data_IF_222572532979
#
_entry.id   IF_222572532979
#
_cell.length_a   1.000
_cell.length_b   1.000
_cell.length_c   1.000
_cell.angle_alpha   90.00
_cell.angle_beta   90.00
_cell.angle_gamma   90.00
#
_symmetry.space_group_name_H-M   'P 1'
#
loop_
_entity.id
_entity.type
_entity.pdbx_description
1 polymer ?
#
# COMPACT_ATOMS: atom_id res chain seq x y z
N UNK A 1 14.44 -10.87 17.77
CA UNK A 1 13.86 -10.18 16.32
C UNK A 1 13.39 -8.59 17.16
N UNK A 2 12.84 -8.20 16.41
CA UNK A 2 12.65 -6.53 16.68
C UNK A 2 10.87 -6.62 16.61
N UNK A 3 9.93 -6.20 17.28
CA UNK A 3 8.21 -5.97 17.12
C UNK A 3 8.43 -4.86 16.39
N UNK A 4 8.52 -4.65 14.88
CA UNK A 4 8.37 -3.00 13.98
C UNK A 4 7.53 -2.53 14.72
N UNK A 5 6.43 -2.77 14.48
CA UNK A 5 4.73 -1.84 15.11
C UNK A 5 4.20 -3.32 16.16
N UNK A 6 3.53 -2.54 17.17
CA UNK A 6 2.58 -3.43 17.91
C UNK A 6 1.06 -2.44 18.19
N UNK A 7 0.12 -2.98 18.87
CA UNK A 7 -0.86 -1.76 18.39
C UNK A 7 -0.82 -0.61 19.43
N UNK A 8 -1.63 -0.18 19.13
CA UNK A 8 -1.83 1.51 20.45
C UNK A 8 -0.08 2.07 19.93
N UNK A 9 0.89 1.39 19.19
CA UNK A 9 1.83 2.38 19.04
C UNK A 9 1.88 3.77 17.55
N UNK A 10 1.71 4.68 18.07
CA UNK A 10 1.06 5.99 17.22
C UNK A 10 -0.17 6.87 17.21
N UNK A 11 -0.74 5.90 18.33
CA UNK A 11 -2.55 5.74 18.59
C UNK A 11 -3.34 4.92 17.31
N UNK A 12 -2.04 3.88 16.81
CA UNK A 12 -3.38 3.06 15.72
C UNK A 12 -3.73 1.85 16.65
N UNK A 13 -4.88 1.37 16.16
CA UNK A 13 -5.56 0.18 16.90
C UNK A 13 -4.79 -0.95 16.59
N UNK A 14 -4.04 -1.26 15.62
CA UNK A 14 -3.28 -2.39 14.93
C UNK A 14 -2.74 -2.42 13.38
N UNK A 15 -1.89 -2.78 13.39
CA UNK A 15 -1.29 -2.99 12.22
C UNK A 15 -1.15 -4.56 11.32
N UNK A 16 -1.44 -4.67 10.36
CA UNK A 16 -1.50 -5.68 9.32
C UNK A 16 -0.71 -5.56 8.03
N UNK A 17 -0.79 -6.73 7.23
CA UNK A 17 -0.60 -7.10 5.83
C UNK A 17 0.88 -6.62 5.29
N UNK A 18 2.28 -7.96 6.33
CA UNK A 18 2.88 -7.06 5.48
C UNK A 18 3.72 -6.83 4.26
N UNK A 19 4.87 -5.72 3.96
CA UNK A 19 5.49 -6.18 2.67
C UNK A 19 6.52 -5.72 3.16
N UNK A 20 7.76 -6.05 2.29
CA UNK A 20 9.31 -5.85 2.70
C UNK A 20 10.02 -6.23 1.81
N UNK A 21 10.84 -4.77 1.18
CA UNK A 21 12.06 -5.65 0.15
C UNK A 21 13.39 -4.25 0.91
N UNK A 22 14.29 -4.68 -0.43
CA UNK A 22 15.60 -4.39 0.47
C UNK A 22 15.77 -3.35 -1.07
N UNK A 23 16.55 -2.04 -0.76
CA UNK A 23 16.57 -1.65 -1.98
C UNK A 23 17.88 -1.62 -2.41
N UNK A 24 18.47 -1.16 -3.58
CA UNK A 24 19.81 -1.01 -3.96
C UNK A 24 20.69 -0.25 -3.61
N UNK A 25 20.42 0.37 -2.28
CA UNK A 25 21.58 0.88 -1.75
C UNK A 25 21.14 -0.36 0.14
N UNK A 26 20.74 -1.20 0.06
CA UNK A 26 20.73 -2.18 1.04
C UNK A 26 20.16 -1.56 2.24
N UNK A 27 19.17 -0.51 1.79
CA UNK A 27 17.76 0.01 3.03
C UNK A 27 16.47 -0.83 2.86
N UNK A 28 16.39 -1.13 3.92
CA UNK A 28 14.94 -2.10 4.40
C UNK A 28 13.73 -0.89 4.40
N UNK A 29 12.49 -1.19 3.21
CA UNK A 29 11.38 -0.45 2.99
C UNK A 29 10.64 -1.98 3.44
N UNK A 30 9.60 -1.36 4.83
CA UNK A 30 9.12 -2.24 5.52
C UNK A 30 7.38 -1.56 5.09
N UNK A 31 6.55 -2.13 4.63
CA UNK A 31 4.78 -1.15 4.56
C UNK A 31 3.64 -2.25 4.80
N UNK A 32 2.82 -1.99 5.41
CA UNK A 32 1.77 -2.36 6.23
C UNK A 32 0.66 -1.45 6.53
N UNK A 33 -0.38 -1.86 6.41
CA UNK A 33 -1.92 -1.35 6.55
C UNK A 33 -1.81 -0.55 8.42
N UNK A 34 -2.21 0.45 8.38
CA UNK A 34 -2.36 1.41 9.37
C UNK A 34 -4.07 1.35 9.89
N UNK A 35 -4.34 0.69 10.26
CA UNK A 35 -5.34 0.47 10.94
C UNK A 35 -6.08 1.07 12.59
N UNK A 36 -6.65 2.75 11.85
CA UNK A 36 -6.59 3.44 12.97
C UNK A 36 -7.82 2.67 14.20
N UNK A 37 -8.69 2.57 13.64
CA UNK A 37 -9.79 1.82 14.50
C UNK A 37 -10.02 1.01 15.24
N UNK A 38 -9.72 -0.31 14.30
CA UNK A 38 -9.94 -1.89 15.01
C UNK A 38 -9.58 -2.17 14.11
N UNK A 39 -9.05 -3.71 14.11
CA UNK A 39 -8.35 -4.69 13.50
C UNK A 39 -9.08 -5.62 12.12
N UNK A 40 -10.43 -4.59 11.97
CA UNK A 40 -11.26 -5.05 10.29
C UNK A 40 -10.35 -4.90 9.27
N UNK A 41 -10.80 -5.53 8.19
CA UNK A 41 -10.55 -5.07 6.76
C UNK A 41 -11.37 -4.27 5.56
N UNK A 42 -10.67 -3.89 4.89
CA UNK A 42 -11.20 -2.68 4.05
C UNK A 42 -12.91 -3.09 3.80
N UNK A 43 -14.21 -2.00 3.90
CA UNK A 43 -13.61 -1.13 4.39
C UNK A 43 -13.92 -0.34 5.80
N UNK A 44 -12.55 0.72 5.52
CA UNK A 44 -12.38 1.10 7.11
C UNK A 44 -11.56 2.32 6.61
N UNK A 45 -10.98 2.68 7.96
CA UNK A 45 -10.25 3.90 8.49
C UNK A 45 -8.96 3.53 8.82
N UNK A 46 -7.90 3.39 7.49
CA UNK A 46 -6.61 2.48 6.85
C UNK A 46 -5.97 3.36 5.66
N UNK A 47 -5.01 3.38 6.37
CA UNK A 47 -3.59 3.89 5.76
C UNK A 47 -2.69 3.28 5.07
N UNK A 48 -2.08 3.23 4.28
CA UNK A 48 -0.84 2.80 3.75
C UNK A 48 0.50 3.03 4.93
N UNK A 49 1.30 2.46 6.00
CA UNK A 49 2.39 3.14 6.08
C UNK A 49 3.39 2.58 5.75
N UNK A 50 4.48 3.10 6.41
CA UNK A 50 5.91 2.69 5.97
C UNK A 50 7.12 2.92 6.94
N UNK A 51 7.77 1.98 7.03
CA UNK A 51 8.54 2.11 7.86
C UNK A 51 9.88 1.84 7.44
N UNK A 52 11.29 2.74 7.78
CA UNK A 52 12.84 2.53 6.68
C UNK A 52 13.44 1.91 7.67
N UNK A 53 14.46 1.35 7.17
CA UNK A 53 16.34 1.05 8.22
C UNK A 53 16.92 1.29 7.39
N UNK A 54 18.29 1.48 7.76
CA UNK A 54 19.48 1.79 6.81
C UNK A 54 20.37 0.98 7.97
N UNK A 55 20.47 -0.15 8.64
CA UNK A 55 21.16 -0.78 9.38
C UNK A 55 20.96 -2.27 9.49
N UNK A 56 20.25 -2.41 8.87
CA UNK A 56 19.75 -4.07 8.95
C UNK A 56 18.59 -4.26 9.49
N UNK A 57 17.85 -3.58 9.65
CA UNK A 57 16.89 -3.78 10.80
C UNK A 57 17.06 -3.62 12.16
N UNK A 58 17.80 -2.83 12.93
CA UNK A 58 18.39 -3.15 14.23
C UNK A 58 17.47 -1.76 14.74
N UNK A 59 17.72 -0.52 13.70
CA UNK A 59 16.49 0.68 14.26
C UNK A 59 15.79 1.11 12.57
N UNK A 60 14.80 1.37 12.80
CA UNK A 60 13.76 2.22 11.78
C UNK A 60 13.32 3.72 12.25
N UNK A 61 13.66 4.19 11.58
CA UNK A 61 13.09 5.72 11.35
C UNK A 61 11.40 5.56 11.78
N UNK A 62 10.51 6.84 12.45
CA UNK A 62 9.99 6.77 12.34
C UNK A 62 8.85 6.97 11.26
N UNK A 63 7.71 5.98 11.72
CA UNK A 63 6.63 5.73 10.56
C UNK A 63 6.42 6.91 9.25
N UNK A 64 6.45 6.83 8.53
CA UNK A 64 5.70 7.82 7.31
C UNK A 64 4.25 6.97 6.84
N UNK A 65 3.29 7.78 7.08
CA UNK A 65 2.27 7.44 6.03
C UNK A 65 2.37 8.20 4.69
N UNK A 66 2.63 6.61 3.87
CA UNK A 66 2.68 7.01 2.31
C UNK A 66 1.73 6.93 1.14
N UNK A 67 0.69 6.42 2.02
CA UNK A 67 -1.16 6.29 1.11
C UNK A 67 -1.89 6.88 2.12
N UNK A 68 -2.75 7.89 2.40
CA UNK A 68 -4.08 8.46 2.78
C UNK A 68 -5.10 9.20 2.18
N UNK A 69 -5.96 8.54 2.05
CA UNK A 69 -6.84 9.33 0.44
C UNK A 69 -8.31 9.78 1.70
N UNK A 70 -7.83 9.98 2.31
CA UNK A 70 -8.14 11.50 3.47
C UNK A 70 -9.57 10.72 3.50
N UNK A 71 -10.38 11.45 3.87
CA UNK A 71 -12.16 11.39 4.39
C UNK A 71 -12.84 11.80 3.84
N UNK A 72 -13.48 11.72 3.11
CA UNK A 72 -15.16 12.37 2.84
C UNK A 72 -16.45 11.94 3.44
N UNK A 73 -16.74 13.03 3.43
CA UNK A 73 -18.09 12.91 4.58
C UNK A 73 -19.66 12.31 3.96
N UNK A 74 -19.54 12.63 2.80
CA UNK A 74 -20.74 11.44 2.22
C UNK A 74 -20.43 10.27 2.07
N UNK A 75 -18.85 9.69 2.58
CA UNK A 75 -19.20 8.19 2.60
C UNK A 75 -18.44 7.31 4.15
N UNK A 76 -19.07 6.44 3.82
CA UNK A 76 -18.79 6.23 5.41
C UNK A 76 -17.20 5.48 5.44
N UNK A 77 -16.41 5.30 4.64
CA UNK A 77 -15.12 5.12 5.01
C UNK A 77 -14.13 5.66 3.47
N UNK A 78 -13.01 5.81 3.80
CA UNK A 78 -12.10 6.12 2.44
C UNK A 78 -10.74 5.18 2.64
N UNK A 79 -10.51 3.91 3.06
CA UNK A 79 -9.38 3.59 3.54
C UNK A 79 -8.57 2.72 2.22
N UNK A 80 -7.41 3.08 2.13
CA UNK A 80 -6.33 2.27 1.18
C UNK A 80 -5.26 1.14 1.92
N UNK A 81 -5.14 0.25 1.63
CA UNK A 81 -4.37 -1.04 2.03
C UNK A 81 -4.20 -2.17 1.14
N UNK A 82 -3.67 -3.12 2.19
CA UNK A 82 -3.26 -4.59 1.38
C UNK A 82 -1.75 -4.77 0.93
N UNK A 83 -0.67 -3.34 1.43
CA UNK A 83 -0.14 -3.04 0.14
C UNK A 83 1.14 -4.26 0.03
N UNK A 84 1.85 -4.07 -1.18
CA UNK A 84 2.55 -4.80 -1.75
C UNK A 84 3.66 -3.56 -2.27
N UNK A 85 5.34 -4.01 -2.02
CA UNK A 85 6.33 -3.06 -2.41
C UNK A 85 7.21 -4.12 -3.01
N UNK A 86 7.81 -3.01 -4.47
CA UNK A 86 8.61 -3.39 -4.91
C UNK A 86 9.93 -2.30 -5.34
N UNK A 87 10.97 -3.00 -5.89
CA UNK A 87 12.03 -2.11 -5.78
C UNK A 87 12.64 -2.29 -7.60
N UNK A 88 12.46 -1.58 -8.14
CA UNK A 88 13.34 -1.38 -9.90
C UNK A 88 14.47 -1.39 -9.47
N UNK A 89 14.98 -2.31 -9.41
CA UNK A 89 16.61 -3.31 -9.01
C UNK A 89 17.39 -2.08 -10.75
N UNK A 90 16.97 -1.89 -11.78
CA UNK A 90 17.55 -1.25 -12.57
C UNK A 90 18.02 0.19 -12.66
N UNK A 91 16.45 1.23 -11.94
CA UNK A 91 16.56 2.68 -11.78
C UNK A 91 16.85 2.69 -10.22
N UNK A 92 16.52 1.69 -9.24
CA UNK A 92 16.65 2.05 -7.89
C UNK A 92 14.77 2.93 -7.72
N UNK A 93 14.20 3.13 -8.18
CA UNK A 93 12.79 3.28 -7.70
C UNK A 93 12.13 2.34 -7.16
N UNK A 94 11.73 2.91 -5.58
CA UNK A 94 10.71 1.66 -4.93
C UNK A 94 9.00 2.32 -5.44
N UNK A 95 8.15 0.94 -5.99
CA UNK A 95 6.98 1.17 -6.03
C UNK A 95 6.25 0.30 -4.70
N UNK A 96 5.17 0.77 -4.56
CA UNK A 96 4.15 0.43 -3.43
C UNK A 96 2.70 0.93 -4.32
N UNK A 97 2.00 -0.46 -4.25
CA UNK A 97 0.53 -1.13 -4.46
C UNK A 97 -0.14 -0.97 -3.53
N UNK A 98 -1.62 -0.76 -3.86
CA UNK A 98 -2.80 -0.78 -2.73
C UNK A 98 -3.87 -0.29 -3.44
N UNK A 99 -4.75 -1.19 -2.67
CA UNK A 99 -6.26 -0.99 -3.43
C UNK A 99 -6.95 -0.07 -2.36
N UNK A 100 -7.39 1.14 -2.86
CA UNK A 100 -8.34 2.14 -2.66
C UNK A 100 -10.15 1.37 -2.21
N UNK A 101 -10.86 1.73 -1.06
CA UNK A 101 -12.10 1.13 -1.14
C UNK A 101 -12.38 2.73 -0.71
N UNK A 102 -13.20 3.12 -1.97
CA UNK A 102 -14.23 4.47 -1.44
C UNK A 102 -15.25 4.28 -1.53
N UNK A 103 -15.69 4.84 -0.47
CA UNK A 103 -16.77 4.30 0.64
C UNK A 103 -16.75 2.48 0.79
N UNK A 104 -17.90 1.78 0.70
CA UNK A 104 -17.82 0.59 0.84
C UNK A 104 -17.16 -0.29 -0.42
N UNK A 105 -16.63 -0.04 -0.97
CA UNK A 105 -16.20 -0.21 -2.44
C UNK A 105 -14.84 -1.81 -2.30
N UNK A 106 -14.77 -2.34 -1.43
CA UNK A 106 -13.60 -3.42 -0.90
C UNK A 106 -14.69 -4.96 -1.37
N UNK A 107 -14.13 -5.65 -0.65
CA UNK A 107 -14.32 -7.53 -0.74
C UNK A 107 -15.86 -7.64 -1.17
N UNK A 108 -17.14 -7.02 -0.05
CA UNK A 108 -18.59 -7.17 -0.47
C UNK A 108 -18.84 -6.43 -1.04
N UNK A 109 -18.31 -5.24 -1.54
CA UNK A 109 -18.90 -3.69 -1.78
C UNK A 109 -18.49 -3.10 -3.03
N UNK A 110 -17.60 -4.08 -4.08
CA UNK A 110 -17.29 -3.91 -4.76
C UNK A 110 -17.80 -4.00 -6.07
N UNK A 111 -18.05 -3.40 -7.06
CA UNK A 111 -18.92 -3.73 -8.65
C UNK A 111 -18.21 -3.89 -9.56
N UNK A 112 -19.16 -4.28 -10.58
CA UNK A 112 -18.73 -3.72 -12.27
C UNK A 112 -18.74 -2.34 -12.16
N UNK A 113 -17.45 -1.96 -12.99
CA UNK A 113 -17.10 -0.51 -13.59
C UNK A 113 -16.26 -0.52 -12.70
N UNK A 114 -15.18 0.65 -13.87
CA UNK A 114 -14.25 1.78 -13.53
C UNK A 114 -14.12 2.71 -12.19
N UNK A 115 -14.73 3.21 -11.78
CA UNK A 115 -15.26 4.72 -11.27
C UNK A 115 -15.13 4.01 -9.66
N UNK A 116 -14.42 5.07 -8.60
CA UNK A 116 -14.34 4.70 -7.27
C UNK A 116 -15.77 4.42 -6.55
N UNK A 117 -16.61 5.49 -7.34
CA UNK A 117 -18.15 4.76 -6.60
C UNK A 117 -18.74 3.26 -6.74
N UNK A 118 -18.13 2.96 -8.14
CA UNK A 118 -18.53 1.57 -8.34
C UNK A 118 -17.46 0.57 -7.88
N UNK A 119 -16.21 0.80 -8.14
CA UNK A 119 -15.23 -0.56 -7.49
C UNK A 119 -14.16 0.20 -6.66
N UNK A 120 -13.46 -0.68 -6.13
CA UNK A 120 -11.72 -0.33 -5.91
C UNK A 120 -11.15 0.11 -6.16
N UNK A 121 -10.26 0.64 -6.21
CA UNK A 121 -8.93 1.31 -7.57
C UNK A 121 -7.64 1.22 -6.77
N UNK A 122 -7.15 0.38 -7.47
CA UNK A 122 -5.53 -0.68 -7.85
C UNK A 122 -4.85 1.13 -7.68
N UNK A 123 -4.09 1.31 -6.97
CA UNK A 123 -3.17 2.83 -6.44
C UNK A 123 -1.57 2.41 -6.64
N UNK A 124 -0.76 3.35 -6.84
CA UNK A 124 0.58 3.28 -6.89
C UNK A 124 1.17 4.81 -6.13
N UNK A 125 2.14 4.78 -5.55
CA UNK A 125 3.12 5.67 -5.09
C UNK A 125 4.55 4.95 -4.93
N UNK A 126 5.13 6.14 -5.44
CA UNK A 126 7.03 5.80 -5.60
C UNK A 126 7.45 6.85 -5.04
N UNK A 127 8.80 6.10 -4.42
CA UNK A 127 10.15 7.00 -4.65
C UNK A 127 11.44 6.91 -5.16
N UNK A 128 11.44 8.39 -5.54
CA UNK A 128 12.68 8.27 -6.58
C UNK A 128 14.50 8.35 -5.24
N UNK A 129 13.74 8.58 -4.05
CA UNK A 129 15.16 9.07 -3.07
C UNK A 129 15.42 8.39 -1.49
N UNK A 130 15.39 6.56 -2.71
CA UNK A 130 15.88 5.59 -1.04
C UNK A 130 14.40 5.27 -0.16
N UNK A 131 13.15 5.90 -0.63
CA UNK A 131 12.06 5.83 0.75
C UNK A 131 11.97 6.52 1.59
N UNK A 132 12.78 8.09 1.42
CA UNK A 132 12.53 9.33 2.20
C UNK A 132 11.59 10.13 1.90
N UNK A 133 10.72 10.49 0.21
CA UNK A 133 9.74 11.04 0.23
C UNK A 133 8.97 10.33 -1.09
N UNK A 134 7.63 10.32 -1.10
CA UNK A 134 6.75 9.80 -1.89
C UNK A 134 5.59 10.40 -2.58
N UNK A 135 5.50 10.19 -3.91
CA UNK A 135 4.87 11.01 -4.81
C UNK A 135 3.61 10.95 -4.43
N UNK A 136 2.37 11.77 -4.90
CA UNK A 136 1.39 11.38 -5.03
C UNK A 136 0.89 10.26 -5.33
N UNK A 137 -0.54 9.69 -5.13
CA UNK A 137 -0.75 8.47 -5.58
C UNK A 137 -1.70 8.65 -7.11
N UNK A 138 -1.40 7.36 -7.57
CA UNK A 138 -1.22 7.33 -8.81
C UNK A 138 -2.81 6.41 -9.50
N UNK A 139 -3.52 6.47 -9.87
CA UNK A 139 -4.67 5.43 -10.42
C UNK A 139 -4.37 4.50 -11.49
N UNK A 140 -4.11 3.52 -11.54
CA UNK A 140 -3.94 2.92 -12.96
C UNK A 140 -4.92 1.74 -13.17
N UNK A 141 -5.85 2.27 -12.28
CA UNK A 141 -7.44 1.42 -12.53
C UNK A 141 -7.74 1.67 -14.30
N UNK A 142 -7.84 1.91 -14.34
CA UNK A 142 -8.39 2.22 -15.85
C UNK A 142 -7.08 1.65 -16.99
N UNK A 143 -5.83 1.24 -16.66
CA UNK A 143 -5.04 0.50 -17.39
C UNK A 143 -5.22 -1.20 -17.31
N UNK A 144 -5.14 -1.73 -16.47
CA UNK A 144 -5.00 -3.16 -15.93
C UNK A 144 -6.61 -3.67 -15.84
N UNK A 145 -7.65 -2.80 -15.12
CA UNK A 145 -8.93 -3.74 -14.65
C UNK A 145 -9.70 -3.56 -16.12
N UNK A 146 -10.44 -5.23 -15.94
CA UNK A 146 -11.46 -5.15 -16.88
C UNK A 146 -12.86 -4.89 -15.89
N UNK A 147 -13.64 -4.02 -16.94
CA UNK A 147 -14.82 -3.64 -16.30
C UNK A 147 -15.57 -4.23 -16.09
N UNK A 148 -15.91 -5.85 -16.13
CA UNK A 148 -16.95 -7.04 -15.65
C UNK A 148 -16.30 -7.22 -14.58
N UNK A 149 -14.87 -7.60 -14.01
CA UNK A 149 -14.63 -7.22 -13.27
C UNK A 149 -15.01 -6.83 -11.55
N UNK A 150 -15.15 -7.35 -10.61
CA UNK A 150 -15.83 -7.06 -9.85
C UNK A 150 -14.80 -6.52 -8.57
N UNK A 151 -13.74 -6.71 -8.24
CA UNK A 151 -12.33 -6.25 -7.66
C UNK A 151 -11.38 -6.57 -8.45
N UNK A 152 -10.38 -5.58 -8.19
CA UNK A 152 -8.80 -5.93 -8.77
C UNK A 152 -8.18 -5.26 -7.78
N UNK A 153 -7.27 -6.05 -7.44
CA UNK A 153 -6.19 -5.53 -6.23
C UNK A 153 -4.96 -6.30 -6.45
N UNK A 154 -3.87 -5.58 -5.60
CA UNK A 154 -2.66 -6.42 -5.96
C UNK A 154 -2.85 -7.44 -4.81
N UNK A 155 -1.54 -8.47 -4.99
CA UNK A 155 -1.19 -9.65 -3.90
C UNK A 155 -0.84 -8.66 -2.92
N UNK A 156 -0.70 -8.70 -1.80
CA UNK A 156 -0.18 -7.80 -0.59
C UNK A 156 0.63 -9.01 -0.48
N UNK A 157 2.37 -7.83 0.14
CA UNK A 157 3.41 -8.40 0.31
C UNK A 157 4.40 -7.86 -0.46
N UNK A 158 4.98 -8.22 -1.36
CA UNK A 158 5.97 -7.80 -2.40
C UNK A 158 5.78 -7.84 -3.81
N UNK A 159 6.53 -7.30 -5.31
CA UNK A 159 6.76 -7.67 -6.24
C UNK A 159 8.10 -7.96 -6.68
N UNK A 160 8.57 -7.78 -7.80
CA UNK A 160 10.09 -8.25 -8.38
C UNK A 160 10.24 -7.65 -9.64
N UNK A 161 11.58 -7.20 -9.55
CA UNK A 161 12.52 -6.89 -11.26
C UNK A 161 12.48 -7.98 -11.72
N UNK A 162 12.37 -8.81 -12.82
CA UNK A 162 12.81 -9.64 -13.54
C UNK A 162 14.00 -9.30 -14.20
N UNK A 163 15.11 -10.28 -14.65
CA UNK A 163 16.09 -9.87 -15.16
C UNK A 163 16.37 -9.23 -16.33
N UNK A 164 15.10 -9.01 -17.01
CA UNK A 164 15.31 -8.04 -18.55
C UNK A 164 14.77 -6.77 -18.21
N UNK A 165 14.47 -6.50 -16.59
CA UNK A 165 13.84 -5.06 -16.11
C UNK A 165 12.45 -4.79 -16.15
N UNK A 166 11.39 -5.91 -15.93
CA UNK A 166 10.32 -5.99 -16.28
C UNK A 166 9.85 -6.01 -15.04
N UNK A 167 8.89 -5.28 -14.48
CA UNK A 167 7.98 -4.95 -12.59
C UNK A 167 7.19 -5.98 -13.02
N UNK A 168 7.19 -6.89 -11.86
CA UNK A 168 6.02 -7.58 -11.78
C UNK A 168 5.23 -7.61 -10.35
N UNK A 169 4.11 -7.13 -10.10
CA UNK A 169 2.88 -7.49 -8.90
C UNK A 169 2.02 -8.43 -9.19
N UNK A 170 1.85 -9.10 -8.45
CA UNK A 170 0.86 -10.41 -8.18
C UNK A 170 -0.49 -9.73 -8.57
N UNK A 171 -1.50 -9.69 -8.90
CA UNK A 171 -2.95 -9.54 -9.01
C UNK A 171 -3.94 -10.43 -9.26
#
# INVERSE_FOLDING_TARGET
GIALRRGGDDGVHTYRIPGLATTNKGTLIAVYDVRRRNGGDLPGDIDVGMSRSTDGGRTWEAMQVIMDMGRDPKWAYDGIGDPAVLVDEVTGRIWVAAVWSHGRRAWHGSGKGMTPEQSGQLMLVHSDDDGKTWSKPLNITGQVKDPDWHYLLQGPGRGITMKDGTLVFAA
#
